data_IF_232024457314
#
_entry.id   IF_232024457314
#
_cell.length_a   1.000
_cell.length_b   1.000
_cell.length_c   1.000
_cell.angle_alpha   90.00
_cell.angle_beta   90.00
_cell.angle_gamma   90.00
#
_symmetry.space_group_name_H-M   'P 1'
#
loop_
_entity.id
_entity.type
_entity.pdbx_description
1 polymer ?
#
# COMPACT_ATOMS: atom_id res chain seq x y z
N UNK A 1 -22.16 -55.83 -17.95
CA UNK A 1 -22.54 -54.53 -18.54
C UNK A 1 -23.30 -54.79 -17.00
N UNK A 2 -23.29 -53.26 -16.63
CA UNK A 2 -22.29 -51.75 -16.49
C UNK A 2 -23.63 -51.00 -16.49
N UNK A 3 -23.72 -50.41 -15.21
CA UNK A 3 -23.85 -48.88 -14.81
C UNK A 3 -23.76 -48.48 -13.72
N UNK A 4 -23.17 -48.03 -12.71
CA UNK A 4 -22.90 -47.54 -11.42
C UNK A 4 -23.41 -45.78 -11.24
N UNK A 5 -24.75 -45.41 -11.54
CA UNK A 5 -24.20 -43.56 -11.23
C UNK A 5 -24.05 -42.97 -10.14
N UNK A 6 -22.72 -42.93 -9.72
CA UNK A 6 -21.91 -42.12 -8.53
C UNK A 6 -22.42 -40.53 -8.71
N UNK A 7 -22.66 -40.09 -8.31
CA UNK A 7 -22.88 -38.52 -8.32
C UNK A 7 -21.79 -38.59 -7.51
N UNK A 8 -20.42 -37.84 -8.23
CA UNK A 8 -19.86 -36.87 -7.50
C UNK A 8 -20.38 -35.84 -7.34
N UNK A 9 -20.20 -35.30 -6.32
CA UNK A 9 -19.98 -33.90 -6.11
C UNK A 9 -18.85 -32.88 -6.47
N UNK A 10 -19.08 -32.85 -7.46
CA UNK A 10 -18.36 -31.28 -7.82
C UNK A 10 -17.79 -30.11 -6.98
N UNK A 11 -17.33 -30.03 -6.49
CA UNK A 11 -16.29 -29.07 -5.55
C UNK A 11 -16.73 -27.99 -6.25
N UNK A 12 -17.43 -27.04 -5.03
CA UNK A 12 -17.39 -25.49 -4.76
C UNK A 12 -16.02 -25.28 -5.96
N UNK A 13 -15.93 -23.86 -6.82
CA UNK A 13 -15.04 -23.24 -7.63
C UNK A 13 -15.06 -22.15 -6.06
N UNK A 14 -13.60 -23.06 -5.14
CA UNK A 14 -13.06 -21.75 -5.04
C UNK A 14 -12.86 -20.47 -5.74
N UNK A 15 -13.49 -19.16 -5.02
CA UNK A 15 -13.41 -18.15 -5.52
C UNK A 15 -11.87 -17.61 -5.45
N UNK A 16 -11.56 -16.64 -6.43
CA UNK A 16 -10.16 -15.92 -6.89
C UNK A 16 -9.23 -15.25 -5.26
N UNK A 17 -8.96 -15.99 -4.51
CA UNK A 17 -8.46 -15.66 -3.32
C UNK A 17 -6.84 -15.58 -3.36
N UNK A 18 -6.08 -14.77 -3.30
CA UNK A 18 -4.77 -14.76 -3.29
C UNK A 18 -4.37 -14.96 -1.99
N UNK A 19 -3.96 -15.96 -1.57
CA UNK A 19 -3.56 -16.62 -0.35
C UNK A 19 -1.84 -17.07 -0.19
N UNK A 20 -1.46 -17.17 0.73
CA UNK A 20 -0.23 -17.33 1.33
C UNK A 20 0.37 -18.91 0.39
N UNK A 21 -0.15 -20.09 0.30
CA UNK A 21 -0.21 -21.29 -0.46
C UNK A 21 0.06 -20.65 -2.03
N UNK A 22 -1.19 -20.04 -2.65
CA UNK A 22 -0.71 -19.84 -3.89
C UNK A 22 0.57 -18.83 -3.88
N UNK A 23 0.96 -18.25 -3.57
CA UNK A 23 1.92 -16.88 -3.41
C UNK A 23 3.54 -18.14 -3.34
N UNK A 24 3.51 -18.65 -2.35
CA UNK A 24 4.31 -19.71 -2.12
C UNK A 24 4.61 -20.53 -3.26
N UNK A 25 3.33 -21.32 -4.19
CA UNK A 25 3.45 -21.95 -4.93
C UNK A 25 4.22 -21.18 -6.56
N UNK A 26 3.50 -20.37 -6.47
CA UNK A 26 4.02 -19.40 -7.74
C UNK A 26 5.11 -18.38 -7.59
N UNK A 27 5.75 -18.06 -6.40
CA UNK A 27 7.16 -17.49 -6.24
C UNK A 27 8.53 -18.15 -6.80
N UNK A 28 7.74 -19.90 -6.10
CA UNK A 28 9.15 -21.17 -5.93
C UNK A 28 10.14 -20.89 -5.34
N UNK A 29 10.05 -20.61 -4.05
CA UNK A 29 11.39 -20.38 -2.99
C UNK A 29 12.50 -21.55 -2.70
N UNK A 30 13.46 -21.36 -3.49
CA UNK A 30 14.28 -22.27 -2.84
C UNK A 30 15.00 -22.59 -1.58
N UNK A 31 14.58 -21.37 -0.56
CA UNK A 31 15.09 -21.28 0.46
C UNK A 31 13.97 -21.14 1.76
N UNK A 32 13.97 -21.35 2.56
CA UNK A 32 12.91 -20.62 3.67
C UNK A 32 13.73 -20.70 4.98
N UNK A 33 13.77 -19.23 5.11
CA UNK A 33 14.27 -18.78 6.65
C UNK A 33 13.29 -18.67 7.94
N UNK A 34 13.18 -19.16 8.97
CA UNK A 34 12.18 -18.96 9.44
C UNK A 34 12.33 -18.03 10.87
N UNK A 35 11.78 -17.21 11.51
CA UNK A 35 11.59 -16.38 12.19
C UNK A 35 10.81 -15.91 13.13
N UNK A 36 11.28 -16.28 14.27
CA UNK A 36 10.58 -16.69 15.67
C UNK A 36 10.43 -16.01 16.74
N UNK A 37 10.06 -14.70 17.29
CA UNK A 37 10.26 -14.11 18.73
C UNK A 37 10.47 -14.48 19.41
N UNK A 38 9.99 -15.72 19.74
CA UNK A 38 10.16 -16.86 21.15
C UNK A 38 11.67 -17.74 20.71
N UNK A 39 12.19 -17.44 19.58
CA UNK A 39 13.33 -18.36 19.53
C UNK A 39 13.47 -20.22 18.90
N UNK A 40 12.17 -20.22 18.22
CA UNK A 40 11.78 -20.99 17.88
C UNK A 40 12.05 -21.61 16.25
N UNK A 41 12.40 -20.39 15.74
CA UNK A 41 13.26 -20.52 14.31
C UNK A 41 14.51 -20.84 14.20
N UNK A 42 14.77 -20.11 12.63
CA UNK A 42 16.29 -19.85 12.50
C UNK A 42 16.87 -18.43 13.00
N UNK A 43 16.35 -17.33 12.71
CA UNK A 43 16.61 -15.77 13.97
C UNK A 43 15.27 -16.04 14.79
N UNK A 44 15.68 -14.80 15.74
CA UNK A 44 14.76 -14.06 16.78
C UNK A 44 14.56 -12.83 16.00
N UNK A 45 15.52 -12.29 15.19
CA UNK A 45 14.90 -11.07 14.53
C UNK A 45 14.77 -11.12 13.35
N UNK A 46 13.69 -10.25 12.72
CA UNK A 46 13.89 -10.14 11.56
C UNK A 46 15.01 -9.11 10.42
N UNK A 47 15.24 -8.76 10.80
CA UNK A 47 16.74 -8.18 10.28
C UNK A 47 18.00 -8.69 10.03
N UNK A 48 17.71 -10.21 11.25
CA UNK A 48 19.35 -10.68 11.30
C UNK A 48 18.89 -11.76 10.03
N UNK A 49 17.74 -12.23 9.84
CA UNK A 49 16.53 -12.72 8.77
C UNK A 49 17.17 -12.53 7.24
N UNK A 50 16.98 -11.07 7.26
CA UNK A 50 17.16 -10.11 6.06
C UNK A 50 19.15 -10.39 5.94
N UNK A 51 20.05 -10.05 6.66
CA UNK A 51 21.23 -10.04 6.96
C UNK A 51 21.75 -11.07 6.25
N UNK A 52 21.40 -12.18 6.50
CA UNK A 52 21.76 -13.62 6.34
C UNK A 52 21.30 -14.24 4.61
N UNK A 53 20.53 -13.16 3.98
CA UNK A 53 20.35 -13.28 2.37
C UNK A 53 21.58 -12.57 1.71
N UNK A 54 21.97 -13.76 0.74
CA UNK A 54 23.04 -12.88 -0.25
C UNK A 54 23.31 -11.32 -0.66
N UNK A 55 24.21 -10.89 -1.03
CA UNK A 55 24.05 -9.72 -2.04
C UNK A 55 24.21 -10.39 -3.18
N UNK A 56 23.75 -9.45 -3.87
CA UNK A 56 23.34 -10.07 -5.37
C UNK A 56 22.82 -11.42 -5.55
N UNK A 57 21.50 -11.51 -4.36
CA UNK A 57 20.61 -13.09 -4.65
C UNK A 57 19.73 -12.79 -5.67
N UNK A 58 20.05 -14.21 -6.37
CA UNK A 58 19.16 -14.15 -7.60
C UNK A 58 18.24 -15.32 -7.62
N UNK A 59 17.81 -15.84 -6.53
CA UNK A 59 16.99 -16.89 -6.44
C UNK A 59 15.96 -16.17 -5.31
N UNK A 60 14.42 -16.71 -5.25
CA UNK A 60 13.73 -16.29 -4.27
C UNK A 60 13.75 -17.13 -2.90
N UNK A 61 14.11 -16.17 -2.29
CA UNK A 61 14.20 -16.52 -0.26
C UNK A 61 13.18 -16.28 0.27
N UNK A 62 12.25 -17.41 1.08
CA UNK A 62 11.08 -17.59 1.98
C UNK A 62 11.78 -16.80 3.23
N UNK A 63 11.18 -15.58 3.83
CA UNK A 63 11.22 -15.08 5.28
C UNK A 63 9.67 -15.50 5.56
N UNK A 64 9.94 -16.34 6.58
CA UNK A 64 8.52 -17.00 7.25
C UNK A 64 8.64 -16.19 8.43
N UNK A 65 7.75 -15.00 8.54
CA UNK A 65 7.69 -14.57 10.14
C UNK A 65 6.30 -15.29 10.97
N UNK A 66 6.80 -16.00 11.39
CA UNK A 66 5.59 -16.55 12.94
C UNK A 66 4.69 -15.65 13.34
N UNK A 67 3.42 -16.05 13.90
CA UNK A 67 3.04 -14.60 14.76
C UNK A 67 3.40 -14.39 15.46
N UNK A 68 3.81 -12.88 16.13
CA UNK A 68 4.07 -12.33 16.80
C UNK A 68 4.46 -10.59 16.68
N UNK A 69 4.65 -10.04 17.69
CA UNK A 69 5.48 -8.73 17.57
C UNK A 69 6.38 -8.29 17.58
N UNK A 70 7.45 -7.89 16.62
CA UNK A 70 8.96 -8.10 16.34
C UNK A 70 8.55 -6.53 16.28
N UNK A 71 9.33 -6.27 17.27
CA UNK A 71 10.12 -4.39 17.42
C UNK A 71 11.02 -4.29 17.31
N UNK A 72 11.13 -4.04 16.54
CA UNK A 72 12.73 -3.65 15.56
C UNK A 72 12.56 -3.17 14.15
N UNK A 73 13.09 -2.05 13.94
CA UNK A 73 12.93 -1.71 12.64
C UNK A 73 14.01 -2.52 11.16
N UNK A 74 12.95 -2.54 10.28
CA UNK A 74 13.96 -3.73 9.04
C UNK A 74 14.03 -2.75 8.10
N UNK A 75 15.29 -2.83 7.40
CA UNK A 75 15.70 -2.24 5.92
C UNK A 75 16.47 -3.18 4.91
N UNK A 76 15.63 -3.91 4.17
CA UNK A 76 16.05 -4.20 3.04
C UNK A 76 16.61 -3.86 1.59
N UNK A 77 18.14 -3.72 2.40
CA UNK A 77 18.68 -2.69 0.75
C UNK A 77 18.57 -3.32 -0.67
N UNK A 78 19.11 -1.93 -1.15
CA UNK A 78 18.94 -2.81 -3.26
C UNK A 78 19.85 -3.46 -3.15
N UNK A 79 20.65 -3.67 -2.48
CA UNK A 79 21.55 -4.99 -3.19
C UNK A 79 20.66 -6.72 -2.31
N UNK A 80 19.89 -6.60 -2.12
CA UNK A 80 19.20 -8.01 -1.93
C UNK A 80 18.06 -8.33 -2.27
N UNK A 81 17.94 -8.58 -3.72
CA UNK A 81 16.42 -8.83 -4.60
C UNK A 81 15.51 -9.62 -4.22
N UNK A 82 14.37 -10.25 -4.78
CA UNK A 82 14.01 -11.24 -4.78
C UNK A 82 13.53 -12.42 -3.35
N UNK A 83 13.02 -11.18 -2.20
CA UNK A 83 12.96 -11.50 -1.00
C UNK A 83 11.75 -11.94 -1.05
N UNK A 84 10.64 -13.20 -0.03
CA UNK A 84 9.23 -12.84 -0.13
C UNK A 84 9.23 -13.11 1.72
N UNK A 85 8.42 -12.08 2.17
CA UNK A 85 8.43 -11.63 3.66
C UNK A 85 7.16 -12.48 3.71
N UNK A 86 7.21 -13.37 4.29
CA UNK A 86 5.48 -14.10 4.47
C UNK A 86 5.20 -14.15 6.06
N UNK A 87 3.99 -13.38 6.60
CA UNK A 87 3.61 -13.36 7.89
C UNK A 87 2.88 -14.56 8.08
N UNK A 88 1.62 -14.81 9.24
CA UNK A 88 0.43 -15.57 9.39
C UNK A 88 -0.74 -14.68 9.28
N UNK A 89 -0.80 -13.58 8.75
CA UNK A 89 -1.79 -12.41 8.54
C UNK A 89 -1.81 -11.47 9.40
N UNK A 90 -2.14 -10.48 8.67
CA UNK A 90 -1.86 -8.85 9.41
C UNK A 90 -2.64 -8.50 10.79
N UNK A 91 -3.41 -9.46 11.04
CA UNK A 91 -3.88 -9.03 12.48
C UNK A 91 -2.56 -10.29 13.29
N UNK A 92 -2.11 -10.74 13.16
CA UNK A 92 -1.39 -11.76 13.62
C UNK A 92 0.59 -11.69 13.79
N UNK A 93 0.90 -10.89 12.71
CA UNK A 93 2.40 -10.69 12.67
C UNK A 93 2.44 -9.46 12.09
N UNK A 94 3.83 -8.26 13.12
CA UNK A 94 3.76 -7.13 13.22
C UNK A 94 4.89 -7.04 13.07
N UNK A 95 5.54 -6.01 12.80
CA UNK A 95 6.98 -5.23 12.90
C UNK A 95 6.57 -3.71 13.40
N UNK A 96 7.12 -3.24 14.26
CA UNK A 96 6.52 -2.49 15.07
C UNK A 96 8.05 -1.45 15.49
N UNK A 97 8.06 -0.11 15.21
CA UNK A 97 9.17 0.82 15.63
C UNK A 97 7.97 2.27 16.22
N UNK A 98 8.65 3.09 17.18
CA UNK A 98 8.33 3.83 17.75
C UNK A 98 9.22 5.28 17.40
N UNK A 99 9.00 6.03 16.22
CA UNK A 99 10.13 6.46 15.89
C UNK A 99 9.42 8.27 15.09
N UNK A 100 9.06 9.07 15.48
CA UNK A 100 9.19 10.72 15.25
C UNK A 100 10.34 11.08 14.69
N UNK A 101 10.35 11.77 12.99
CA UNK A 101 11.18 12.89 12.59
C UNK A 101 10.91 13.87 11.77
N UNK A 102 11.78 14.12 11.22
CA UNK A 102 11.82 15.55 10.27
C UNK A 102 11.95 15.11 9.16
N UNK A 103 12.37 13.92 9.07
CA UNK A 103 13.01 13.05 8.27
C UNK A 103 11.76 11.84 8.14
N UNK A 104 11.09 11.97 6.62
CA UNK A 104 10.28 10.68 6.93
C UNK A 104 11.11 8.93 6.85
N UNK A 105 12.53 9.07 6.19
CA UNK A 105 12.86 7.99 5.93
C UNK A 105 13.43 7.36 7.15
N UNK A 106 13.88 8.43 7.85
CA UNK A 106 14.55 8.30 9.35
C UNK A 106 12.97 7.70 10.16
N UNK A 107 12.43 7.96 10.20
CA UNK A 107 10.60 7.97 11.11
C UNK A 107 10.46 6.41 10.80
N UNK A 108 11.23 5.73 9.32
CA UNK A 108 10.38 4.29 8.79
C UNK A 108 10.81 2.96 9.40
N UNK A 109 9.69 2.58 10.41
CA UNK A 109 9.59 1.55 10.72
C UNK A 109 10.22 0.36 9.95
N UNK A 110 9.68 0.38 8.39
CA UNK A 110 10.22 -0.81 8.10
C UNK A 110 10.38 0.13 6.12
N UNK A 111 11.95 -0.71 5.94
CA UNK A 111 12.13 -0.19 4.55
C UNK A 111 12.74 -1.31 3.87
N UNK A 112 11.91 -0.93 2.58
CA UNK A 112 12.58 -1.93 1.19
C UNK A 112 12.79 -1.01 0.07
N UNK A 113 14.02 -1.29 -0.34
CA UNK A 113 14.92 -1.01 -1.48
C UNK A 113 15.03 -2.07 -2.41
N UNK A 114 15.12 -3.01 -1.73
CA UNK A 114 15.23 -4.41 -3.03
C UNK A 114 14.27 -4.94 -3.76
N UNK A 115 14.83 -4.67 -4.80
CA UNK A 115 13.52 -4.91 -6.43
C UNK A 115 13.31 -6.29 -6.05
N UNK A 116 12.17 -6.78 -6.84
CA UNK A 116 11.49 -8.02 -6.80
C UNK A 116 11.41 -8.20 -5.18
N UNK A 117 10.08 -7.89 -4.65
CA UNK A 117 10.15 -7.49 -3.26
C UNK A 117 8.09 -8.18 -3.35
N UNK A 118 8.04 -9.39 -2.28
CA UNK A 118 6.77 -9.67 -1.99
C UNK A 118 6.70 -10.05 -0.45
N UNK A 119 5.31 -9.06 -0.42
CA UNK A 119 4.72 -9.01 1.44
C UNK A 119 3.82 -10.07 1.29
N UNK A 120 3.50 -10.87 2.40
CA UNK A 120 2.09 -11.30 3.08
C UNK A 120 1.69 -11.39 3.78
N UNK A 121 0.66 -11.07 4.64
CA UNK A 121 0.16 -11.03 5.71
C UNK A 121 0.52 -10.60 6.89
N UNK A 122 1.30 -9.48 6.38
CA UNK A 122 2.21 -8.37 7.83
C UNK A 122 1.81 -7.30 7.72
N UNK A 123 1.63 -6.45 9.26
CA UNK A 123 1.30 -5.64 9.15
C UNK A 123 2.58 -4.40 9.99
N UNK A 124 3.08 -3.54 9.19
CA UNK A 124 3.99 -2.35 9.56
C UNK A 124 3.21 -1.72 10.15
N UNK A 125 3.51 -0.71 11.53
CA UNK A 125 3.50 0.02 12.33
C UNK A 125 4.07 0.58 12.72
N UNK A 126 4.66 2.18 12.78
CA UNK A 126 5.01 2.89 13.69
C UNK A 126 4.00 3.67 14.38
N UNK A 127 4.75 3.08 15.80
CA UNK A 127 3.80 3.52 17.04
C UNK A 127 4.11 4.59 17.74
N UNK A 128 4.63 5.62 17.15
CA UNK A 128 5.02 7.34 17.82
C UNK A 128 3.97 7.73 18.03
N UNK A 129 4.25 8.66 19.36
CA UNK A 129 2.62 9.30 19.80
C UNK A 129 2.74 10.62 18.66
N UNK A 130 1.36 10.43 18.53
CA UNK A 130 1.40 12.09 17.57
C UNK A 130 1.83 13.54 17.93
N UNK A 131 2.61 14.07 17.92
CA UNK A 131 3.58 15.11 18.39
C UNK A 131 2.69 16.21 18.46
N UNK A 132 2.84 17.52 18.99
CA UNK A 132 2.17 18.56 18.83
C UNK A 132 1.95 19.38 17.43
N UNK A 133 0.87 19.83 17.33
CA UNK A 133 0.26 19.85 15.75
C UNK A 133 1.03 21.03 14.89
N UNK A 134 1.44 20.58 13.65
CA UNK A 134 1.91 21.47 13.10
C UNK A 134 3.26 21.54 13.03
N UNK A 135 3.82 20.58 14.18
CA UNK A 135 5.62 20.68 14.42
C UNK A 135 6.12 19.94 13.55
N UNK A 136 7.51 20.04 12.78
CA UNK A 136 7.93 19.58 12.49
C UNK A 136 8.34 17.75 12.41
N UNK A 137 8.24 17.48 13.75
CA UNK A 137 8.51 16.18 14.81
C UNK A 137 7.06 15.51 14.34
N UNK A 138 6.27 15.49 13.63
CA UNK A 138 5.16 14.76 13.69
C UNK A 138 5.61 13.00 12.39
N UNK A 139 6.10 13.24 11.53
CA UNK A 139 6.14 11.87 10.44
C UNK A 139 6.43 10.84 10.99
N UNK A 140 5.12 9.81 10.89
CA UNK A 140 5.81 8.34 11.63
C UNK A 140 5.49 7.48 10.58
N UNK A 141 6.74 7.19 9.40
CA UNK A 141 6.47 6.50 8.36
C UNK A 141 6.47 4.79 8.92
N UNK A 142 5.43 4.12 8.66
CA UNK A 142 5.29 2.68 8.70
C UNK A 142 5.89 1.76 7.77
N UNK A 143 6.01 2.62 6.48
CA UNK A 143 6.67 1.66 5.72
C UNK A 143 7.17 2.80 4.54
N UNK A 144 8.84 2.70 4.07
CA UNK A 144 8.91 3.85 3.29
C UNK A 144 9.29 1.99 1.94
N UNK A 145 9.14 2.39 1.03
CA UNK A 145 8.98 1.57 -0.04
C UNK A 145 9.68 2.36 -1.32
N UNK A 146 10.93 2.31 -1.59
CA UNK A 146 11.80 2.67 -2.96
C UNK A 146 12.38 1.07 -4.01
N UNK A 147 11.40 0.55 -4.34
CA UNK A 147 11.79 -0.85 -5.16
C UNK A 147 11.00 -1.10 -6.41
N UNK A 148 11.42 -1.92 -7.42
CA UNK A 148 11.01 -1.89 -8.34
C UNK A 148 10.10 -3.04 -7.83
N UNK A 149 9.19 -3.42 -8.87
CA UNK A 149 7.86 -4.74 -8.76
C UNK A 149 7.89 -5.28 -7.01
N UNK A 150 7.52 -4.13 -6.24
CA UNK A 150 7.73 -4.17 -4.95
C UNK A 150 5.80 -4.91 -4.97
N UNK A 151 5.15 -6.04 -4.35
CA UNK A 151 4.08 -6.36 -3.74
C UNK A 151 3.71 -6.48 -2.94
N UNK A 152 2.25 -6.27 -1.75
CA UNK A 152 2.01 -6.29 -0.69
C UNK A 152 0.60 -6.62 -0.49
N UNK A 153 0.28 -8.15 -0.14
CA UNK A 153 -0.78 -8.66 -0.36
C UNK A 153 -1.38 -9.22 1.24
N UNK A 154 -2.45 -8.32 1.50
CA UNK A 154 -3.10 -8.37 2.62
C UNK A 154 -2.52 -8.29 3.99
N UNK A 155 -1.86 -6.95 3.39
CA UNK A 155 -0.62 -6.08 4.59
C UNK A 155 -1.57 -5.18 5.51
N UNK A 156 -0.92 -4.88 6.66
CA UNK A 156 -1.81 -3.64 7.75
C UNK A 156 -0.61 -2.54 7.17
N UNK A 157 -0.73 -1.23 7.50
CA UNK A 157 0.31 0.05 7.57
C UNK A 157 -0.54 0.94 8.47
N UNK A 158 -0.17 1.07 9.52
CA UNK A 158 -0.23 1.65 11.12
C UNK A 158 0.50 2.65 11.32
N UNK A 159 0.05 3.99 11.47
CA UNK A 159 0.33 5.09 11.76
C UNK A 159 -0.62 6.26 11.82
N UNK A 160 -0.30 7.25 12.55
CA UNK A 160 -1.26 8.29 12.46
C UNK A 160 -1.08 9.67 11.20
N UNK A 161 0.41 9.40 11.22
CA UNK A 161 0.61 10.57 10.22
C UNK A 161 1.63 10.05 9.04
N UNK A 162 1.51 10.61 7.89
CA UNK A 162 2.81 9.80 7.04
C UNK A 162 2.83 8.52 6.84
N UNK A 163 1.84 7.73 6.71
CA UNK A 163 2.03 6.36 6.72
C UNK A 163 2.47 5.25 5.94
N UNK A 164 2.60 5.28 4.74
CA UNK A 164 3.55 4.80 3.66
C UNK A 164 3.65 5.52 2.71
N UNK A 165 4.93 5.74 3.12
CA UNK A 165 5.89 6.57 2.03
C UNK A 165 5.99 5.44 0.79
N UNK A 166 5.20 5.54 0.19
CA UNK A 166 5.15 5.07 -1.27
C UNK A 166 6.01 5.80 -2.49
N UNK A 167 7.35 5.78 -2.40
CA UNK A 167 8.01 6.73 -2.93
C UNK A 167 8.42 6.67 -4.60
N UNK A 168 9.07 5.16 -4.82
CA UNK A 168 9.83 5.07 -6.39
C UNK A 168 9.38 3.89 -6.51
N UNK A 169 9.34 2.90 -7.64
CA UNK A 169 9.45 1.94 -8.84
C UNK A 169 7.93 1.88 -8.59
N UNK A 170 7.62 0.19 -9.48
CA UNK A 170 6.25 -0.12 -9.82
C UNK A 170 5.78 -1.04 -8.51
N UNK A 171 4.58 -0.74 -8.05
CA UNK A 171 4.25 -1.37 -6.46
C UNK A 171 2.51 -1.74 -6.71
N UNK A 172 2.62 -2.77 -6.43
CA UNK A 172 1.37 -3.38 -6.56
C UNK A 172 0.64 -3.73 -4.47
N UNK A 173 -0.54 -2.93 -3.76
CA UNK A 173 -0.83 -3.23 -2.90
C UNK A 173 -1.99 -3.93 -3.37
N UNK A 174 -2.47 -5.25 -2.85
CA UNK A 174 -3.70 -6.24 -2.79
C UNK A 174 -4.65 -6.34 -1.67
N UNK A 175 -5.79 -6.11 -1.03
CA UNK A 175 -6.41 -6.16 0.04
C UNK A 175 -6.21 -5.89 1.08
N UNK A 176 -5.00 -4.80 1.34
CA UNK A 176 -4.31 -4.43 2.21
C UNK A 176 -5.30 -3.31 3.12
N UNK A 177 -4.68 -3.20 4.01
CA UNK A 177 -5.71 -2.14 4.94
C UNK A 177 -4.41 -1.09 5.24
N UNK A 178 -4.69 0.02 5.09
CA UNK A 178 -3.88 1.55 5.28
C UNK A 178 -4.77 1.99 6.41
N UNK A 179 -4.30 2.80 7.25
CA UNK A 179 -4.31 4.17 7.84
C UNK A 179 -3.93 5.02 8.25
N UNK A 180 -4.72 6.23 8.46
CA UNK A 180 -3.87 8.05 8.94
C UNK A 180 -4.50 8.93 8.68
N UNK A 181 -4.13 9.95 8.76
CA UNK A 181 -4.69 11.36 8.68
C UNK A 181 -4.66 12.58 7.89
N UNK A 182 -3.29 12.56 7.75
CA UNK A 182 -2.63 13.19 6.94
C UNK A 182 -1.67 12.91 5.52
N UNK A 183 -1.45 13.21 4.45
CA UNK A 183 -0.65 12.77 3.55
C UNK A 183 -0.22 11.18 3.59
N UNK A 184 -1.33 10.70 4.23
CA UNK A 184 -0.95 9.00 4.77
C UNK A 184 -0.70 8.05 3.57
N UNK A 185 -1.14 8.29 2.55
CA UNK A 185 -0.38 7.79 0.92
C UNK A 185 0.49 9.10 0.81
N UNK A 186 2.03 8.71 0.41
CA UNK A 186 2.36 9.80 -0.43
C UNK A 186 4.04 9.37 -1.09
N UNK A 187 4.23 10.34 -2.16
CA UNK A 187 5.58 10.01 -2.56
C UNK A 187 5.52 9.95 -4.26
N UNK A 188 6.28 9.15 -4.92
CA UNK A 188 6.11 9.38 -6.43
C UNK A 188 6.05 7.71 -7.35
N UNK A 189 5.67 7.15 -6.49
CA UNK A 189 5.58 5.54 -7.02
C UNK A 189 4.77 5.33 -8.18
N UNK A 190 4.56 4.90 -9.21
CA UNK A 190 3.59 3.95 -10.03
C UNK A 190 2.91 2.69 -9.38
N UNK A 191 2.08 2.89 -8.50
CA UNK A 191 1.53 2.04 -7.63
C UNK A 191 -0.34 1.69 -8.15
N UNK A 192 -0.47 0.33 -8.17
CA UNK A 192 -2.15 -0.22 -7.91
C UNK A 192 -2.49 -0.46 -6.55
N UNK A 193 -3.42 0.00 -5.76
CA UNK A 193 -4.45 -0.26 -4.93
C UNK A 193 -5.35 -1.06 -5.27
N UNK A 194 -5.80 -2.17 -5.48
CA UNK A 194 -6.31 -3.15 -5.52
C UNK A 194 -7.59 -3.64 -4.22
N UNK A 195 -8.76 -3.50 -4.25
CA UNK A 195 -9.57 -4.00 -3.63
C UNK A 195 -8.99 -3.60 -1.94
N UNK A 196 -8.03 -2.56 -1.62
CA UNK A 196 -7.43 -1.87 -0.06
C UNK A 196 -8.42 -1.52 0.27
N UNK A 197 -8.33 -1.12 1.79
CA UNK A 197 -9.19 -0.40 2.86
C UNK A 197 -8.34 0.44 2.95
N UNK A 198 -8.91 1.65 3.32
CA UNK A 198 -7.97 3.18 3.93
C UNK A 198 -8.94 3.64 4.50
N UNK A 199 -8.76 3.49 6.00
CA UNK A 199 -9.14 4.04 7.26
C UNK A 199 -8.86 5.09 7.53
N UNK A 200 -9.45 6.25 7.54
CA UNK A 200 -9.19 7.37 7.94
C UNK A 200 -9.52 7.59 9.52
N UNK A 201 -8.43 8.55 9.51
CA UNK A 201 -8.28 8.25 11.77
C UNK A 201 -8.67 10.32 11.71
N UNK A 202 -9.72 10.61 12.96
CA UNK A 202 -9.72 12.26 12.85
C UNK A 202 -8.06 12.77 13.23
N UNK A 203 -7.78 13.52 13.13
CA UNK A 203 -6.71 14.40 14.08
C UNK A 203 -7.35 15.43 14.36
N UNK A 204 -7.92 16.00 15.62
CA UNK A 204 -9.15 16.77 16.01
C UNK A 204 -8.00 18.56 16.22
N UNK A 205 -6.47 18.15 16.04
CA UNK A 205 -5.52 19.24 16.33
C UNK A 205 -5.39 20.12 15.51
N UNK A 206 -6.02 19.70 14.05
CA UNK A 206 -5.96 20.46 12.91
C UNK A 206 -7.11 21.25 12.57
N UNK A 207 -7.30 22.23 12.28
CA UNK A 207 -8.10 22.73 11.47
C UNK A 207 -8.62 22.44 9.99
N UNK A 208 -7.66 21.78 9.16
CA UNK A 208 -7.72 21.32 7.69
C UNK A 208 -8.21 19.88 8.27
N UNK A 209 -8.79 18.75 7.48
CA UNK A 209 -9.56 17.69 7.31
C UNK A 209 -8.21 16.56 7.08
N UNK A 210 -6.68 16.55 6.41
CA UNK A 210 -6.18 15.84 5.93
C UNK A 210 -6.67 15.10 5.06
N UNK A 211 -5.76 14.26 4.21
CA UNK A 211 -5.45 13.73 2.97
C UNK A 211 -5.27 12.47 2.62
N UNK A 212 -5.86 11.20 1.92
CA UNK A 212 -5.28 10.21 1.88
C UNK A 212 -4.16 10.13 1.29
N UNK A 213 -3.97 10.97 -0.44
CA UNK A 213 -2.94 11.01 -1.28
C UNK A 213 -2.13 12.39 -1.01
N UNK A 214 -0.91 12.27 -1.16
CA UNK A 214 0.14 13.83 -1.59
C UNK A 214 1.35 12.84 -2.94
N UNK A 215 0.71 12.66 -3.79
CA UNK A 215 1.67 12.46 -5.14
C UNK A 215 2.15 13.33 -5.70
N UNK A 216 3.36 13.26 -5.56
CA UNK A 216 4.54 13.81 -5.67
C UNK A 216 5.40 13.96 -7.47
N UNK A 217 4.54 13.66 -8.74
CA UNK A 217 4.91 13.68 -10.01
C UNK A 217 4.97 14.84 -10.73
N UNK A 218 6.04 14.77 -10.68
CA UNK A 218 7.15 16.38 -11.21
C UNK A 218 6.69 16.76 -12.80
N UNK A 219 6.78 15.85 -13.53
CA UNK A 219 6.57 15.87 -15.06
C UNK A 219 5.90 15.27 -15.37
N UNK A 220 5.32 15.53 -16.78
CA UNK A 220 4.33 14.65 -17.66
C UNK A 220 5.14 13.16 -18.24
N UNK A 221 6.08 12.93 -18.03
CA UNK A 221 7.21 12.15 -18.95
C UNK A 221 7.11 11.06 -17.84
N UNK A 222 6.76 11.75 -16.42
CA UNK A 222 7.08 10.29 -15.88
C UNK A 222 5.33 9.77 -15.59
N UNK A 223 5.83 8.31 -15.63
CA UNK A 223 4.82 7.03 -15.64
C UNK A 223 4.52 7.13 -14.20
N UNK A 224 4.89 7.54 -12.52
CA UNK A 224 4.54 7.98 -11.76
C UNK A 224 2.81 7.76 -11.57
N UNK A 225 1.89 7.34 -10.40
CA UNK A 225 0.70 7.98 -10.10
C UNK A 225 0.39 6.63 -9.88
N UNK A 226 -0.82 7.28 -8.51
CA UNK A 226 -1.51 6.08 -7.98
C UNK A 226 -2.94 5.72 -8.39
N UNK A 227 -3.30 4.70 -8.63
CA UNK A 227 -4.73 3.88 -9.15
C UNK A 227 -5.02 3.02 -7.93
N UNK A 228 -6.41 4.37 -7.29
CA UNK A 228 -7.35 2.78 -6.43
C UNK A 228 -8.23 1.71 -7.27
N UNK A 229 -8.54 0.92 -7.07
CA UNK A 229 -9.59 0.36 -8.18
C UNK A 229 -10.03 -0.86 -6.91
N UNK A 230 -11.78 -0.40 -6.69
CA UNK A 230 -12.30 -1.29 -5.60
C UNK A 230 -12.17 -1.11 -4.42
N UNK A 231 -11.56 -0.18 -3.89
CA UNK A 231 -10.74 0.01 -2.92
C UNK A 231 -12.55 0.46 -2.24
N UNK A 232 -11.94 0.77 -0.78
CA UNK A 232 -13.17 1.40 0.16
C UNK A 232 -12.27 2.52 1.06
N UNK A 233 -12.92 3.60 1.27
CA UNK A 233 -12.72 4.60 1.76
C UNK A 233 -13.54 5.03 3.12
N UNK A 234 -13.42 4.98 4.62
CA UNK A 234 -14.21 5.16 5.74
C UNK A 234 -13.30 5.55 6.75
N UNK A 235 -13.92 6.03 8.01
CA UNK A 235 -13.23 6.58 9.04
C UNK A 235 -14.16 6.99 10.03
N UNK A 236 -13.02 7.88 10.79
CA UNK A 236 -14.06 9.02 11.85
C UNK A 236 -14.35 10.28 11.85
N UNK A 237 -13.50 11.13 10.72
CA UNK A 237 -13.36 12.21 10.67
C UNK A 237 -13.77 12.80 9.09
N UNK A 238 -13.43 13.85 9.01
CA UNK A 238 -13.50 14.21 7.15
C UNK A 238 -12.12 14.46 6.69
N UNK A 239 -11.77 14.18 5.57
CA UNK A 239 -10.30 13.78 4.62
C UNK A 239 -10.60 14.25 3.57
N UNK A 240 -9.63 14.95 2.22
CA UNK A 240 -9.58 14.98 0.92
C UNK A 240 -9.24 13.81 0.65
N UNK A 241 -9.49 13.55 -0.80
CA UNK A 241 -8.98 12.23 -1.95
C UNK A 241 -7.40 12.63 -1.75
N UNK A 242 -7.08 13.53 -1.86
CA UNK A 242 -5.33 13.84 -2.22
C UNK A 242 -5.66 15.75 -2.21
N UNK A 243 -4.38 15.80 -2.22
CA UNK A 243 -3.97 17.37 -2.59
C UNK A 243 -2.93 17.49 -3.33
N UNK A 244 -2.49 18.45 -3.88
CA UNK A 244 -1.26 19.06 -5.14
C UNK A 244 -0.30 18.95 -4.23
N UNK A 245 0.92 18.05 -4.87
CA UNK A 245 2.16 17.98 -3.76
C UNK A 245 3.23 18.33 -5.42
N UNK A 246 3.10 17.38 -6.02
CA UNK A 246 4.00 17.51 -7.28
C UNK A 246 3.20 18.26 -8.18
N UNK A 247 4.00 18.95 -9.33
CA UNK A 247 3.45 19.80 -10.52
C UNK A 247 2.51 18.93 -11.01
N UNK A 248 2.50 17.96 -11.45
CA UNK A 248 1.85 17.22 -12.42
C UNK A 248 1.39 15.48 -11.57
N UNK A 249 0.95 15.84 -10.27
CA UNK A 249 0.33 15.26 -9.43
C UNK A 249 -0.48 13.62 -10.06
N UNK A 250 -0.93 12.36 -9.69
CA UNK A 250 -1.60 11.63 -10.94
C UNK A 250 -2.00 10.69 -10.02
N UNK A 251 -3.12 10.98 -9.71
CA UNK A 251 -4.38 10.19 -8.61
C UNK A 251 -5.36 9.62 -9.25
N UNK A 252 -5.63 8.55 -8.89
CA UNK A 252 -7.46 7.78 -9.91
C UNK A 252 -7.83 7.00 -8.49
N UNK A 253 -9.16 7.30 -7.87
CA UNK A 253 -9.84 6.67 -7.59
C UNK A 253 -11.33 5.78 -8.39
N UNK A 254 -11.13 4.56 -8.54
CA UNK A 254 -12.02 4.23 -9.31
C UNK A 254 -13.16 2.80 -9.07
N UNK A 255 -13.99 3.24 -9.20
CA UNK A 255 -15.14 1.86 -8.81
C UNK A 255 -14.90 1.90 -6.80
N UNK A 256 -15.10 2.50 -6.65
CA UNK A 256 -14.46 3.02 -4.85
C UNK A 256 -15.83 3.13 -3.75
N UNK A 257 -16.04 2.77 -3.02
CA UNK A 257 -16.95 2.82 -2.33
C UNK A 257 -15.89 3.75 -1.08
N UNK A 258 -16.81 5.49 -1.28
CA UNK A 258 -16.43 6.13 -0.36
C UNK A 258 -17.92 6.71 0.64
N UNK A 259 -17.23 6.03 1.81
CA UNK A 259 -18.65 6.88 2.84
C UNK A 259 -18.41 8.63 3.04
N UNK A 260 -18.90 8.81 3.58
CA UNK A 260 -19.29 10.33 4.36
C UNK A 260 -18.18 10.93 4.93
N UNK A 261 -16.69 10.08 5.31
CA UNK A 261 -15.38 10.78 5.44
C UNK A 261 -14.82 11.65 4.32
N UNK A 262 -14.96 11.19 3.21
CA UNK A 262 -14.87 11.97 1.94
C UNK A 262 -15.21 13.41 1.83
N UNK A 263 -14.50 14.77 1.73
CA UNK A 263 -15.51 16.42 1.93
C UNK A 263 -16.03 16.50 0.64
N UNK A 264 -16.84 16.95 0.26
CA UNK A 264 -17.72 17.47 -0.67
C UNK A 264 -16.52 18.19 -1.87
N UNK A 265 -15.12 18.66 -1.68
CA UNK A 265 -14.55 19.26 -2.33
C UNK A 265 -13.63 18.64 -2.93
N UNK A 266 -13.18 16.86 -2.42
CA UNK A 266 -12.44 15.95 -2.87
C UNK A 266 -10.97 15.65 -2.84
N UNK A 267 -10.71 17.04 -3.15
CA UNK A 267 -9.49 17.22 -3.53
C UNK A 267 -9.00 18.96 -2.99
N UNK A 268 -7.93 19.02 -2.83
CA UNK A 268 -7.38 20.24 -2.31
C UNK A 268 -6.09 20.60 -2.61
N UNK A 269 -5.67 22.09 -3.28
CA UNK A 269 -4.32 22.49 -3.23
C UNK A 269 -3.85 22.89 -2.04
N UNK A 270 -4.29 22.49 -0.74
CA UNK A 270 -3.40 22.88 0.63
C UNK A 270 -1.88 23.21 0.59
N UNK A 271 -1.10 24.38 0.94
CA UNK A 271 0.35 24.33 0.54
C UNK A 271 1.03 24.02 -0.94
N UNK A 272 0.36 24.11 -1.85
CA UNK A 272 0.34 24.51 -2.88
C UNK A 272 0.23 25.38 -3.97
N UNK A 273 0.80 26.21 -4.27
CA UNK A 273 1.17 27.34 -4.75
C UNK A 273 0.94 27.28 -6.52
N UNK A 274 1.51 26.38 -6.73
CA UNK A 274 1.74 26.05 -8.18
C UNK A 274 0.27 26.22 -9.19
N UNK A 275 0.30 25.92 -10.41
CA UNK A 275 -0.74 25.50 -11.24
C UNK A 275 -1.83 24.30 -10.90
N UNK A 276 -2.67 24.24 -11.17
CA UNK A 276 -3.64 23.29 -11.31
C UNK A 276 -4.24 22.43 -12.46
N UNK A 277 -3.54 22.95 -13.39
CA UNK A 277 -3.97 22.40 -14.75
C UNK A 277 -2.97 21.24 -15.34
N UNK A 278 -2.03 20.81 -14.95
CA UNK A 278 -1.57 19.20 -15.26
C UNK A 278 -1.66 18.66 -14.48
N UNK A 279 -2.45 18.80 -13.25
CA UNK A 279 -3.02 17.96 -12.04
C UNK A 279 -3.86 16.34 -12.71
N UNK A 280 -3.37 15.38 -12.66
CA UNK A 280 -4.83 14.03 -13.05
C UNK A 280 -4.81 13.85 -11.75
N UNK A 281 -6.25 14.50 -11.27
CA UNK A 281 -6.80 14.00 -10.02
C UNK A 281 -8.73 13.64 -10.79
N UNK A 282 -8.41 12.11 -10.50
CA UNK A 282 -9.56 11.63 -11.26
C UNK A 282 -10.49 10.92 -10.18
N UNK A 283 -11.66 10.64 -10.26
CA UNK A 283 -12.21 9.67 -10.19
C UNK A 283 -14.00 8.82 -10.90
N UNK A 284 -14.03 7.84 -10.63
CA UNK A 284 -14.45 7.23 -12.11
C UNK A 284 -15.63 5.74 -10.94
N UNK A 285 -16.51 5.69 -11.56
CA UNK A 285 -17.83 5.11 -10.94
C UNK A 285 -17.54 4.67 -9.49
N UNK A 286 -17.07 5.72 -8.76
CA UNK A 286 -16.71 6.11 -7.20
C UNK A 286 -18.47 6.08 -6.84
N UNK A 287 -18.62 5.56 -5.56
CA UNK A 287 -20.24 5.13 -5.10
C UNK A 287 -20.37 5.73 -3.37
N UNK A 288 -21.75 5.83 -2.85
CA UNK A 288 -21.37 5.63 -1.17
C UNK A 288 -21.61 7.08 -1.16
N UNK A 289 -22.04 7.96 0.42
CA UNK A 289 -22.44 9.06 0.41
C UNK A 289 -21.26 10.08 0.31
N UNK A 290 -19.81 9.63 0.13
CA UNK A 290 -19.10 10.61 -0.08
C UNK A 290 -18.69 10.54 -1.50
N UNK A 291 -19.16 10.18 -2.12
CA UNK A 291 -19.12 9.75 -3.65
C UNK A 291 -19.96 11.45 -4.41
N UNK A 292 -20.46 11.94 -3.97
CA UNK A 292 -20.92 13.23 -4.31
C UNK A 292 -20.00 14.39 -4.39
N UNK A 293 -20.36 14.88 -6.23
CA UNK A 293 -19.62 15.37 -6.81
C UNK A 293 -19.66 16.42 -7.45
N UNK A 294 -20.70 16.93 -6.90
CA UNK A 294 -21.50 18.68 -7.13
C UNK A 294 -20.51 19.46 -6.50
N UNK A 295 -19.56 19.47 -5.68
CA UNK A 295 -18.88 20.82 -5.15
C UNK A 295 -17.20 20.38 -5.18
N UNK A 296 -17.02 19.15 -5.98
CA UNK A 296 -15.75 18.96 -6.17
C UNK A 296 -14.55 20.26 -6.78
N UNK A 297 -13.31 20.25 -6.25
CA UNK A 297 -12.13 21.15 -7.23
C UNK A 297 -12.46 21.35 -8.33
N UNK A 298 -12.62 22.24 -9.00
CA UNK A 298 -12.58 22.56 -10.22
C UNK A 298 -11.82 21.89 -11.11
N UNK A 299 -10.61 21.23 -10.76
CA UNK A 299 -9.69 20.58 -11.48
C UNK A 299 -10.04 19.25 -11.34
N UNK A 300 -10.82 18.77 -10.88
CA UNK A 300 -11.38 17.03 -10.25
C UNK A 300 -11.80 16.89 -11.85
N UNK A 301 -11.56 15.94 -12.50
CA UNK A 301 -11.35 14.88 -13.23
C UNK A 301 -12.56 13.87 -13.41
N UNK A 302 -13.62 13.94 -14.36
CA UNK A 302 -14.33 12.53 -14.32
C UNK A 302 -14.24 12.01 -15.59
N UNK A 303 -13.48 10.54 -15.41
CA UNK A 303 -13.38 9.47 -16.25
C UNK A 303 -14.41 8.98 -17.01
N UNK A 304 -14.70 9.01 -18.73
CA UNK A 304 -15.28 7.73 -19.42
C UNK A 304 -15.02 6.16 -19.09
N UNK A 305 -15.67 5.42 -19.54
CA UNK A 305 -15.41 3.73 -19.29
C UNK A 305 -14.35 3.90 -20.08
N UNK A 306 -14.20 4.69 -21.39
CA UNK A 306 -12.95 4.19 -22.25
C UNK A 306 -11.60 4.78 -21.98
N UNK A 307 -12.15 6.11 -21.40
CA UNK A 307 -10.53 6.55 -20.81
C UNK A 307 -9.98 5.96 -19.06
N UNK A 308 -10.72 5.10 -18.44
CA UNK A 308 -10.46 4.47 -17.01
C UNK A 308 -9.80 3.61 -17.44
N UNK A 309 -11.11 2.52 -18.07
CA UNK A 309 -10.37 1.11 -18.31
C UNK A 309 -8.79 0.30 -19.06
N UNK A 310 -7.97 1.56 -19.59
CA UNK A 310 -6.39 1.05 -19.00
C UNK A 310 -5.64 1.22 -18.39
N UNK A 311 -6.08 2.12 -17.35
CA UNK A 311 -5.52 2.58 -15.97
C UNK A 311 -5.99 1.59 -15.49
N UNK A 312 -7.22 0.90 -15.36
CA UNK A 312 -7.82 -0.41 -13.88
C UNK A 312 -7.09 -0.90 -14.04
N UNK A 313 -6.28 -1.49 -14.92
CA UNK A 313 -5.67 -2.73 -14.96
C UNK A 313 -4.35 -3.34 -14.67
N UNK A 314 -3.62 -4.96 -14.25
CA UNK A 314 -2.12 -4.18 -13.68
C UNK A 314 -1.48 -4.27 -15.06
N UNK A 315 -1.73 -3.68 -15.80
CA UNK A 315 -0.77 -3.26 -17.52
C UNK A 315 -0.72 -1.58 -16.88
N UNK A 316 -1.09 -1.20 -15.96
CA UNK A 316 -0.69 0.16 -15.58
C UNK A 316 0.31 0.42 -14.27
N UNK A 317 0.68 -1.18 -13.85
CA UNK A 317 2.09 -1.39 -13.91
C UNK A 317 3.25 -2.30 -14.45
N UNK A 318 2.76 -2.60 -15.29
CA UNK A 318 3.48 -3.74 -16.03
C UNK A 318 3.12 -4.78 -15.67
N UNK A 319 2.14 -5.21 -14.75
CA UNK A 319 2.25 -6.36 -13.91
C UNK A 319 2.37 -7.52 -14.07
N UNK A 320 1.96 -7.86 -15.52
CA UNK A 320 2.19 -9.45 -16.21
C UNK A 320 3.38 -9.73 -16.41
N UNK A 321 4.44 -8.68 -16.35
CA UNK A 321 5.77 -9.24 -16.40
C UNK A 321 6.34 -9.54 -15.21
N UNK A 322 6.05 -9.73 -14.02
CA UNK A 322 6.54 -9.13 -12.33
C UNK A 322 5.79 -9.77 -11.52
N UNK A 323 4.47 -9.87 -11.63
CA UNK A 323 3.82 -10.40 -10.42
C UNK A 323 3.60 -11.48 -10.36
N UNK A 324 3.83 -12.22 -9.24
CA UNK A 324 3.55 -13.93 -9.31
C UNK A 324 2.31 -14.02 -9.17
N UNK A 325 0.96 -12.82 -8.80
CA UNK A 325 -0.24 -13.31 -8.63
C UNK A 325 -1.13 -12.05 -8.20
N UNK A 326 -2.46 -11.81 -9.32
CA UNK A 326 -3.57 -10.69 -9.31
C UNK A 326 -4.53 -11.18 -9.72
N UNK A 327 -5.73 -10.37 -8.90
CA UNK A 327 -6.88 -10.34 -9.40
C UNK A 327 -7.33 -9.42 -11.04
N UNK A 328 -8.01 -10.59 -11.82
CA UNK A 328 -8.28 -9.66 -12.42
C UNK A 328 -9.97 -8.57 -12.23
#
# INVERSE_FOLDING_TARGET
EGYSSHHEHQGTIHKNVIDAPLLTGKIGGNRTIVVDVNGNGDYKSVQAAIDAVPVGNSNWVTIHLRKGIYREKVHIPRNKPKIFLRGNGKGRTYIVWSQSSTDNIESATFKVEASNFVAFGISFKNDAPTGEAYTSQNQSVAAYVASDMAAFYHCGFFSTHNTLFDQKGRHYYQGCYIQGSIDFIFGRARSLFHECEIFVLVDRRIKIHGSITAQNRESADEPSGYVFNKAKVYGTGQVYLGRAKGAYSRVLFANTYMSGTVTSEGWTNWSYDGSTDNLFHAEYACHGPGSGTGDRASWSIRLSDEEAAPLLTIDFIDGKQWLPAWID
#
